data_IF_348118037493
#
_entry.id   IF_348118037493
#
_cell.length_a   1.000
_cell.length_b   1.000
_cell.length_c   1.000
_cell.angle_alpha   90.00
_cell.angle_beta   90.00
_cell.angle_gamma   90.00
#
_symmetry.space_group_name_H-M   'P 1'
#
loop_
_entity.id
_entity.type
_entity.pdbx_description
1 polymer ?
#
# COMPACT_ATOMS: atom_id res chain seq x y z
N UNK A 1 4.92 7.42 4.07
CA UNK A 1 5.60 6.15 4.18
C UNK A 1 4.36 5.52 5.42
N UNK A 2 4.25 3.88 5.48
CA UNK A 2 2.97 3.44 6.23
C UNK A 2 3.98 3.52 7.40
N UNK A 3 3.10 4.45 8.58
CA UNK A 3 3.74 4.21 9.75
C UNK A 3 4.57 2.86 10.51
N UNK A 4 3.87 1.76 10.17
CA UNK A 4 3.87 0.24 10.79
C UNK A 4 5.54 0.18 9.67
N UNK A 5 5.27 0.43 8.77
CA UNK A 5 6.93 0.15 7.97
C UNK A 5 7.96 0.48 8.57
N UNK A 6 7.73 2.01 8.76
CA UNK A 6 8.81 2.68 9.48
C UNK A 6 9.38 2.18 10.57
N UNK A 7 8.27 1.01 11.60
CA UNK A 7 8.29 0.67 12.89
C UNK A 7 9.73 -0.43 12.46
N UNK A 8 8.80 -1.25 11.70
CA UNK A 8 9.55 -2.50 11.11
C UNK A 8 11.39 -2.08 10.62
N UNK A 9 11.27 -0.88 9.90
CA UNK A 9 12.75 -0.79 9.51
C UNK A 9 13.65 -0.04 10.57
N UNK A 10 13.62 0.95 11.79
CA UNK A 10 13.60 1.15 12.66
C UNK A 10 14.06 0.24 13.54
N UNK A 11 13.58 -1.06 13.94
CA UNK A 11 13.30 -2.10 14.67
C UNK A 11 14.33 -3.35 14.08
N UNK A 12 14.80 -3.22 12.63
CA UNK A 12 15.72 -3.77 12.13
C UNK A 12 17.19 -3.10 12.07
N UNK A 13 17.13 -1.66 12.04
CA UNK A 13 18.12 -1.24 11.79
C UNK A 13 18.70 -0.82 13.08
N UNK A 14 18.14 -1.20 14.16
CA UNK A 14 18.46 -1.02 15.65
C UNK A 14 19.20 -2.40 16.64
N UNK A 15 18.56 -3.50 15.83
CA UNK A 15 19.07 -4.50 15.87
C UNK A 15 20.32 -4.64 15.24
N UNK A 16 20.45 -4.59 13.93
CA UNK A 16 21.85 -4.45 13.12
C UNK A 16 23.18 -3.54 13.63
N UNK A 17 22.50 -2.54 14.47
CA UNK A 17 23.41 -1.78 15.10
C UNK A 17 24.02 -2.12 16.70
N UNK A 18 23.56 -3.57 17.04
CA UNK A 18 23.09 -4.03 18.34
C UNK A 18 22.70 -3.27 19.58
N UNK A 19 21.53 -2.34 19.22
CA UNK A 19 20.79 -1.34 20.47
C UNK A 19 20.03 -2.75 21.37
N UNK A 20 19.55 -3.62 20.34
CA UNK A 20 19.00 -4.34 20.97
C UNK A 20 19.61 -6.11 20.89
N UNK A 21 19.95 -6.90 22.07
CA UNK A 21 20.20 -7.97 22.13
C UNK A 21 19.48 -9.08 21.52
N UNK A 22 18.23 -8.67 21.07
CA UNK A 22 17.17 -9.84 20.54
C UNK A 22 16.49 -9.24 19.35
N UNK A 23 15.47 -10.12 18.13
CA UNK A 23 14.95 -9.66 17.61
C UNK A 23 13.77 -9.20 18.44
N UNK A 24 13.23 -10.41 19.24
CA UNK A 24 12.15 -10.41 20.39
C UNK A 24 12.13 -8.44 21.78
N UNK A 25 13.46 -8.35 21.73
CA UNK A 25 13.25 -7.32 22.65
C UNK A 25 13.09 -6.16 21.29
N UNK A 26 14.11 -5.91 20.38
CA UNK A 26 13.45 -4.80 19.55
C UNK A 26 12.33 -4.89 18.79
N UNK A 27 11.26 -6.31 18.82
CA UNK A 27 10.11 -6.02 18.26
C UNK A 27 8.77 -5.78 19.82
N UNK A 28 9.00 -5.86 20.80
CA UNK A 28 8.76 -5.28 21.64
C UNK A 28 8.40 -3.87 22.09
N UNK A 29 10.36 -3.25 22.04
CA UNK A 29 10.47 -1.93 21.71
C UNK A 29 9.74 -1.27 20.65
N UNK A 30 9.09 -1.81 19.47
CA UNK A 30 8.71 -0.81 18.83
C UNK A 30 7.62 -1.26 18.26
N UNK A 31 6.65 -2.26 19.30
CA UNK A 31 5.25 -2.55 19.03
C UNK A 31 4.95 -3.34 17.75
N UNK A 32 6.08 -4.15 17.44
CA UNK A 32 5.64 -4.84 16.28
C UNK A 32 5.38 -6.34 16.40
N UNK A 33 4.84 -7.27 15.90
CA UNK A 33 4.85 -8.79 15.90
C UNK A 33 6.44 -9.17 15.91
N UNK A 34 7.49 -9.74 15.94
CA UNK A 34 8.40 -10.86 16.26
C UNK A 34 8.21 -11.55 14.65
N UNK A 35 7.19 -12.18 15.09
CA UNK A 35 7.24 -13.05 13.63
C UNK A 35 7.52 -12.32 12.67
N UNK A 36 6.60 -11.12 12.44
CA UNK A 36 6.55 -10.39 11.14
C UNK A 36 7.47 -9.60 10.94
N UNK A 37 8.47 -9.12 11.92
CA UNK A 37 9.76 -8.51 11.92
C UNK A 37 10.60 -9.39 11.63
N UNK A 38 10.87 -10.79 11.72
CA UNK A 38 12.01 -12.05 11.55
C UNK A 38 11.44 -11.59 9.62
N UNK A 39 10.22 -12.17 9.66
CA UNK A 39 9.83 -11.94 7.77
C UNK A 39 10.28 -10.90 7.31
N UNK A 40 10.45 -9.40 7.68
CA UNK A 40 10.95 -8.43 7.58
C UNK A 40 12.35 -8.49 7.06
N UNK A 41 13.00 -9.26 8.05
CA UNK A 41 14.15 -9.49 7.47
C UNK A 41 14.91 -10.10 7.01
N UNK A 42 14.05 -11.41 6.27
CA UNK A 42 14.15 -12.08 5.59
C UNK A 42 13.70 -11.66 4.06
N UNK A 43 13.61 -10.30 3.81
CA UNK A 43 13.41 -9.31 2.86
C UNK A 43 11.84 -9.92 2.32
N UNK A 44 11.08 -10.52 2.97
CA UNK A 44 9.41 -10.26 2.63
C UNK A 44 9.21 -8.78 2.37
N UNK A 45 8.31 -8.52 1.08
CA UNK A 45 7.85 -7.37 1.08
C UNK A 45 6.55 -6.75 1.89
N UNK A 46 6.32 -5.48 1.97
CA UNK A 46 4.80 -5.20 2.91
C UNK A 46 3.95 -5.45 1.72
N UNK A 47 2.29 -6.26 2.44
CA UNK A 47 1.76 -6.69 1.53
C UNK A 47 1.17 -5.95 0.50
N UNK A 48 1.04 -4.55 0.57
CA UNK A 48 0.51 -3.37 -0.21
C UNK A 48 1.77 -3.54 -1.44
N UNK A 49 2.74 -3.63 -1.74
CA UNK A 49 4.29 -3.49 -2.48
C UNK A 49 4.01 -4.89 -3.04
N UNK A 50 3.32 -6.25 -1.83
CA UNK A 50 3.72 -7.42 -2.97
C UNK A 50 2.82 -7.97 -3.75
N UNK A 51 1.22 -7.18 -3.67
CA UNK A 51 -0.17 -7.40 -4.78
C UNK A 51 0.40 -6.26 -5.45
N UNK A 52 1.49 -5.26 -5.71
CA UNK A 52 1.12 -3.97 -6.54
C UNK A 52 1.23 -4.52 -8.09
N UNK A 53 2.22 -5.63 -8.35
CA UNK A 53 2.15 -6.19 -9.75
C UNK A 53 1.03 -7.15 -10.26
N UNK A 54 -0.11 -7.21 -8.67
CA UNK A 54 -1.47 -8.00 -9.39
C UNK A 54 -2.38 -7.04 -9.73
N UNK A 55 -2.18 -5.37 -9.11
CA UNK A 55 -3.25 -4.95 -9.61
C UNK A 55 -2.91 -4.15 -10.89
N UNK A 56 -4.00 -3.19 -11.49
CA UNK A 56 -4.36 -3.37 -13.08
C UNK A 56 -4.04 -1.79 -13.37
N UNK A 57 -3.94 -1.06 -12.03
CA UNK A 57 -3.82 0.39 -12.20
C UNK A 57 -2.73 1.02 -11.33
N UNK A 58 -1.23 1.44 -11.71
CA UNK A 58 -0.31 1.55 -10.88
C UNK A 58 -0.95 2.71 -9.72
N UNK A 59 0.44 2.70 -8.96
CA UNK A 59 -0.11 3.32 -7.58
C UNK A 59 -0.25 4.83 -8.14
N UNK A 60 0.28 5.75 -9.07
CA UNK A 60 -0.04 6.86 -9.38
C UNK A 60 -1.30 7.34 -9.80
N UNK A 61 -2.09 6.08 -11.16
CA UNK A 61 -3.24 5.92 -11.47
C UNK A 61 -4.40 6.30 -10.39
N UNK A 62 -4.08 5.27 -9.45
CA UNK A 62 -4.89 4.94 -8.05
C UNK A 62 -5.03 6.64 -7.00
N UNK A 63 -3.32 7.14 -7.01
CA UNK A 63 -3.44 8.15 -5.77
C UNK A 63 -4.45 9.36 -7.51
N UNK A 64 -3.79 9.10 -8.15
CA UNK A 64 -4.78 10.08 -9.21
C UNK A 64 -6.42 10.27 -9.15
N UNK A 65 -6.69 9.11 -8.81
CA UNK A 65 -8.73 8.20 -8.87
C UNK A 65 -8.99 8.98 -7.27
N UNK A 66 -7.84 9.16 -6.20
CA UNK A 66 -8.14 9.33 -5.47
C UNK A 66 -8.52 10.55 -5.21
N UNK A 67 -7.29 11.28 -5.50
CA UNK A 67 -7.06 12.93 -5.72
C UNK A 67 -8.66 13.84 -6.32
N UNK A 68 -8.67 12.46 -7.72
CA UNK A 68 -10.54 13.17 -8.40
C UNK A 68 -11.62 12.79 -7.86
N UNK A 69 -11.54 11.92 -6.73
CA UNK A 69 -12.78 11.81 -5.79
C UNK A 69 -13.15 12.81 -5.05
N UNK A 70 -11.88 12.79 -4.39
CA UNK A 70 -11.96 14.04 -3.36
C UNK A 70 -12.24 15.08 -3.79
N UNK A 71 -11.60 16.09 -4.92
CA UNK A 71 -12.11 16.92 -5.66
C UNK A 71 -13.56 16.90 -5.79
N UNK A 72 -14.17 16.25 -6.38
CA UNK A 72 -15.59 16.03 -6.64
C UNK A 72 -16.26 16.06 -5.28
N UNK A 73 -15.97 15.26 -4.67
CA UNK A 73 -16.45 15.25 -2.49
C UNK A 73 -16.75 17.04 -2.10
N UNK A 74 -15.55 17.50 -2.61
CA UNK A 74 -15.11 18.80 -2.03
C UNK A 74 -16.15 19.79 -2.60
N UNK A 75 -16.75 19.47 -3.93
CA UNK A 75 -17.11 20.16 -4.57
C UNK A 75 -19.27 20.31 -4.46
N UNK A 76 -19.18 19.24 -3.40
CA UNK A 76 -20.35 18.38 -3.16
C UNK A 76 -20.91 17.69 -4.28
N UNK A 77 -20.34 17.43 -5.19
CA UNK A 77 -21.15 16.18 -6.39
C UNK A 77 -19.64 15.13 -6.13
N UNK A 78 -19.60 13.90 -5.04
CA UNK A 78 -19.12 12.77 -5.06
C UNK A 78 -19.84 11.65 -5.99
N UNK A 79 -18.45 11.25 -6.77
CA UNK A 79 -18.74 10.23 -7.35
C UNK A 79 -19.73 8.78 -6.97
N UNK A 80 -20.44 8.33 -7.71
CA UNK A 80 -21.23 7.13 -7.51
C UNK A 80 -20.00 5.94 -7.90
N UNK A 81 -20.13 4.75 -7.43
CA UNK A 81 -19.26 4.01 -7.55
C UNK A 81 -19.46 3.09 -9.07
N UNK A 82 -20.64 3.60 -9.44
CA UNK A 82 -20.37 3.35 -10.99
C UNK A 82 -19.32 4.22 -11.56
N UNK A 83 -19.68 5.92 -11.24
CA UNK A 83 -18.76 6.91 -12.53
C UNK A 83 -17.49 6.70 -11.92
N UNK A 84 -17.04 6.27 -10.40
CA UNK A 84 -15.11 5.55 -10.61
C UNK A 84 -14.81 4.44 -11.26
N UNK A 85 -15.83 3.97 -11.07
CA UNK A 85 -15.40 2.24 -12.03
C UNK A 85 -15.43 2.60 -13.58
N UNK A 86 -16.08 3.40 -14.26
CA UNK A 86 -15.69 4.38 -15.36
C UNK A 86 -15.05 4.92 -15.72
N UNK A 87 -14.37 6.26 -14.54
CA UNK A 87 -13.13 6.92 -14.62
C UNK A 87 -11.92 5.86 -14.65
N UNK A 88 -11.74 4.75 -13.78
CA UNK A 88 -10.89 3.57 -14.06
C UNK A 88 -10.69 2.86 -15.19
N UNK A 89 -11.83 2.30 -15.48
CA UNK A 89 -11.86 1.80 -16.76
C UNK A 89 -11.57 2.62 -17.97
N UNK A 90 -11.77 4.21 -18.15
CA UNK A 90 -10.96 4.87 -18.97
C UNK A 90 -9.84 4.95 -18.71
N UNK A 91 -8.94 5.00 -17.81
CA UNK A 91 -7.35 4.66 -17.38
C UNK A 91 -6.65 3.71 -17.94
N UNK A 92 -7.72 2.55 -17.30
CA UNK A 92 -7.04 1.14 -18.03
C UNK A 92 -7.13 1.23 -19.61
N UNK A 93 -8.19 1.56 -20.40
CA UNK A 93 -7.96 1.67 -21.76
C UNK A 93 -6.96 2.64 -22.31
N UNK A 94 -6.36 3.98 -21.69
CA UNK A 94 -5.51 4.53 -21.78
C UNK A 94 -3.80 3.72 -21.90
N UNK A 95 -4.32 2.79 -20.90
CA UNK A 95 -2.80 1.55 -21.16
C UNK A 95 -2.79 0.54 -21.74
N UNK A 96 -3.88 0.71 -22.71
CA UNK A 96 -4.16 -0.58 -23.61
C UNK A 96 -4.66 -1.88 -23.30
N UNK A 97 -5.11 -1.54 -21.55
CA UNK A 97 -5.73 -2.67 -21.27
C UNK A 97 -7.17 -2.38 -21.28
N UNK A 98 -7.81 -3.57 -21.96
CA UNK A 98 -9.57 -3.36 -22.79
C UNK A 98 -9.88 -4.41 -21.84
N UNK A 99 -9.83 -5.03 -20.75
CA UNK A 99 -10.16 -6.33 -19.60
C UNK A 99 -11.49 -5.40 -19.24
N UNK A 100 -12.45 -6.16 -19.24
CA UNK A 100 -13.46 -5.57 -17.72
C UNK A 100 -13.45 -5.50 -16.29
N UNK A 101 -13.32 -4.67 -15.78
CA UNK A 101 -13.14 -4.02 -15.15
C UNK A 101 -14.06 -4.52 -13.66
N UNK A 102 -13.59 -5.68 -12.46
CA UNK A 102 -14.70 -6.09 -11.07
C UNK A 102 -15.83 -6.70 -11.58
N UNK A 103 -16.38 -7.48 -11.17
CA UNK A 103 -17.55 -8.66 -11.59
C UNK A 103 -18.88 -8.22 -11.88
N UNK A 104 -19.31 -8.49 -12.81
CA UNK A 104 -20.62 -7.44 -13.73
C UNK A 104 -21.65 -7.80 -12.64
#
# INVERSE_FOLDING_TARGET
>A
MDPREVAFNNAIRDLNAGIFRSQRQAAQAYGVPRSSLQERMKGRQPHAIAHQQQQRLTPEQEAFLVDWILDEDSRAQPPSHPRVREMATRLLRMNGDHEPLGQL
#
